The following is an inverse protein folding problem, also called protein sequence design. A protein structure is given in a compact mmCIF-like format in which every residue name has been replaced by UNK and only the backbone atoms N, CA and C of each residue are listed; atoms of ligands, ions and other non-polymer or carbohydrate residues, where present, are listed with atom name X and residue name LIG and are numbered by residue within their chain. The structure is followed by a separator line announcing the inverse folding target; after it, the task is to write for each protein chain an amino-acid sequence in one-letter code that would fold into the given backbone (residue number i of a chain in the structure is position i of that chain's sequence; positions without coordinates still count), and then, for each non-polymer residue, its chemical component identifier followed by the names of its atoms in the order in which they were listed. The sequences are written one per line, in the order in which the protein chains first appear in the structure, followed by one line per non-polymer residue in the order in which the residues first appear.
data_IF_812455376858
#
_entry.id   IF_812455376858
#
_cell.length_a   1.000
_cell.length_b   1.000
_cell.length_c   1.000
_cell.angle_alpha   90.00
_cell.angle_beta   90.00
_cell.angle_gamma   90.00
#
_symmetry.space_group_name_H-M   'P 1'
#
loop_
_entity.id
_entity.type
_entity.pdbx_description
1 polymer ?
#
# COMPACT_ATOMS: atom_id res chain seq x y z
N UNK A 1 -15.80 -2.32 13.17
CA UNK A 1 -15.08 -3.45 11.91
C UNK A 1 -14.60 -4.25 12.33
N UNK A 2 -14.77 -5.62 12.19
CA UNK A 2 -13.57 -6.27 12.31
C UNK A 2 -12.65 -6.79 10.82
N UNK A 3 -11.25 -6.34 11.34
CA UNK A 3 -10.22 -6.75 10.11
C UNK A 3 -10.24 -8.23 9.84
N UNK A 4 -10.92 -8.43 9.04
CA UNK A 4 -11.02 -9.80 8.80
C UNK A 4 -10.11 -10.83 7.80
N UNK A 5 -9.47 -9.65 7.17
CA UNK A 5 -8.53 -10.51 5.63
C UNK A 5 -7.24 -9.46 5.96
N UNK A 6 -5.95 -10.19 5.72
CA UNK A 6 -4.74 -9.25 5.91
C UNK A 6 -4.48 -9.84 4.43
N UNK A 7 -3.51 -8.65 4.11
CA UNK A 7 -3.36 -8.57 2.50
C UNK A 7 -1.72 -7.78 2.98
N UNK A 8 -0.39 -8.53 1.68
CA UNK A 8 0.38 -8.43 1.51
C UNK A 8 0.26 -6.84 0.69
N UNK A 9 1.18 -5.77 1.22
CA UNK A 9 1.00 -3.91 0.67
C UNK A 9 2.47 -3.86 -0.11
N UNK A 10 2.38 -4.04 -1.21
CA UNK A 10 3.29 -3.41 -1.98
C UNK A 10 3.16 -1.73 -2.37
N UNK A 11 3.68 -0.40 -1.84
CA UNK A 11 3.45 0.66 -2.13
C UNK A 11 4.59 0.64 -3.41
N UNK A 12 5.62 0.11 -3.41
CA UNK A 12 6.70 0.70 -4.65
C UNK A 12 7.01 1.90 -4.24
N UNK A 13 8.17 2.23 -5.16
CA UNK A 13 8.50 3.70 -4.53
C UNK A 13 8.02 4.62 -5.09
N UNK A 14 6.97 5.26 -6.09
CA UNK A 14 6.18 6.16 -6.28
C UNK A 14 5.38 6.57 -5.08
N UNK A 15 4.48 5.66 -4.48
CA UNK A 15 3.49 5.70 -3.85
C UNK A 15 4.44 6.38 -2.31
N UNK A 16 5.58 5.49 -2.27
CA UNK A 16 6.26 5.69 -1.16
C UNK A 16 7.00 7.33 -1.37
N UNK A 17 7.17 7.74 -1.81
CA UNK A 17 8.01 9.22 -2.49
C UNK A 17 7.07 9.97 -2.80
N UNK A 18 6.61 10.00 -4.01
CA UNK A 18 6.39 11.54 -4.68
C UNK A 18 4.99 11.64 -4.39
N UNK A 19 3.75 10.49 -4.49
CA UNK A 19 2.55 10.01 -4.25
C UNK A 19 1.78 9.64 -3.21
N UNK A 20 2.54 10.24 -2.30
CA UNK A 20 2.32 9.65 -0.58
C UNK A 20 0.55 10.03 -0.23
N UNK A 21 0.32 11.26 -0.65
CA UNK A 21 -1.44 10.66 -0.84
C UNK A 21 -1.97 9.93 -1.02
N UNK A 22 -1.70 9.55 -2.30
CA UNK A 22 -2.22 8.23 -3.23
C UNK A 22 -1.85 7.04 -1.92
N UNK A 23 -0.76 6.66 -1.30
CA UNK A 23 -0.36 5.70 -0.20
C UNK A 23 -1.50 5.31 0.84
N UNK A 24 -1.73 6.95 1.18
CA UNK A 24 -2.76 7.08 2.56
C UNK A 24 -3.88 7.09 2.19
N UNK A 25 -4.36 7.18 0.54
CA UNK A 25 -5.68 7.19 0.80
C UNK A 25 -6.23 5.49 -0.17
N UNK A 26 -5.02 4.62 -0.36
CA UNK A 26 -5.30 2.91 -0.28
C UNK A 26 -5.35 2.28 1.10
N UNK A 27 -4.23 2.94 2.37
CA UNK A 27 -4.54 2.58 3.07
C UNK A 27 -5.94 3.18 3.96
N UNK A 28 -6.37 4.04 3.77
CA UNK A 28 -7.45 4.39 4.15
C UNK A 28 -9.19 3.82 3.70
N UNK A 29 -8.64 3.38 1.80
CA UNK A 29 -9.59 2.48 1.67
C UNK A 29 -9.35 1.07 2.00
N UNK A 30 -8.49 0.31 2.06
CA UNK A 30 -8.08 -0.87 2.88
C UNK A 30 -9.06 -1.06 4.54
N UNK A 31 -8.75 -0.12 5.38
CA UNK A 31 -9.40 0.55 6.58
C UNK A 31 -11.23 0.30 6.32
N UNK A 32 -11.64 1.20 5.47
CA UNK A 32 -12.91 1.13 5.20
C UNK A 32 -13.57 0.14 4.58
N UNK A 33 -12.77 -0.94 3.76
CA UNK A 33 -13.37 -2.32 3.33
C UNK A 33 -13.01 -3.47 4.62
N UNK A 34 -12.47 -3.34 5.83
CA UNK A 34 -12.07 -4.06 6.65
C UNK A 34 -10.82 -4.88 6.48
N UNK A 35 -10.25 -4.56 5.25
CA UNK A 35 -8.78 -5.05 5.15
C UNK A 35 -7.46 -4.55 5.99
N UNK A 36 -6.83 -5.56 6.57
CA UNK A 36 -5.20 -4.84 6.96
C UNK A 36 -4.12 -5.40 5.76
N UNK A 37 -3.57 -4.03 5.58
CA UNK A 37 -2.65 -3.47 4.65
C UNK A 37 -1.14 -3.85 5.51
N UNK A 38 -0.63 -4.88 4.92
CA UNK A 38 1.01 -5.11 5.37
C UNK A 38 1.64 -5.04 4.72
N UNK A 39 1.90 -4.16 5.15
CA UNK A 39 4.24 -3.68 4.20
C UNK A 39 4.87 -5.21 3.74
N UNK A 40 4.81 -5.23 2.80
CA UNK A 40 5.83 -6.53 2.65
C UNK A 40 7.30 -5.87 3.36
N UNK A 41 8.26 -6.59 4.18
CA UNK A 41 9.27 -5.90 4.21
C UNK A 41 10.25 -6.29 3.41
N UNK A 42 11.53 -5.23 3.09
CA UNK A 42 12.49 -5.11 2.87
C UNK A 42 11.83 -5.95 1.00
N UNK A 43 10.94 -4.84 0.49
CA UNK A 43 10.54 -4.70 -0.77
C UNK A 43 11.72 -3.76 -1.53
N UNK A 44 11.51 -4.13 -2.80
CA UNK A 44 12.57 -3.06 -3.64
C UNK A 44 11.58 -2.74 -4.86
N UNK A 45 12.32 -1.91 -5.27
CA UNK A 45 11.88 -1.15 -6.36
C UNK A 45 11.08 -2.30 -7.56
N UNK A 46 10.62 -1.95 -8.08
CA UNK A 46 10.12 -3.35 -9.18
C UNK A 46 10.80 -2.59 -10.49
N UNK A 47 11.72 -1.55 -10.63
CA UNK A 47 11.98 -1.49 -12.08
C UNK A 47 11.09 -0.91 -13.11
N UNK A 48 10.17 -0.70 -12.92
CA UNK A 48 9.49 0.19 -14.13
C UNK A 48 9.35 1.72 -14.01
N UNK A 49 10.03 2.33 -15.01
CA UNK A 49 9.92 3.52 -15.33
C UNK A 49 8.90 4.65 -14.92
N UNK A 50 9.41 5.36 -14.02
CA UNK A 50 8.21 6.52 -13.43
C UNK A 50 7.42 6.96 -14.85
N UNK A 51 6.57 6.22 -15.09
CA UNK A 51 4.86 7.06 -16.35
C UNK A 51 4.16 7.34 -15.68
#
# INVERSE_FOLDING_TARGET
MALNQRYAYYPGCSLETTSEEYNRSMLDAGRTLGLEMVEIPDWICCGASSA
#
